data_IF_402562273291
#
_entry.id   IF_402562273291
#
_cell.length_a   1.000
_cell.length_b   1.000
_cell.length_c   1.000
_cell.angle_alpha   90.00
_cell.angle_beta   90.00
_cell.angle_gamma   90.00
#
_symmetry.space_group_name_H-M   'P 1'
#
loop_
_entity.id
_entity.type
_entity.pdbx_description
1 polymer ?
#
# COMPACT_ATOMS: atom_id res chain seq x y z
N UNK A 1 -4.36 2.98 7.06
CA UNK A 1 -3.39 2.50 5.84
C UNK A 1 -2.20 3.02 6.18
N UNK A 2 -1.73 2.52 5.66
CA UNK A 2 -0.05 1.95 5.98
C UNK A 2 0.89 1.97 4.45
N UNK A 3 1.76 3.20 4.10
CA UNK A 3 2.27 2.74 2.94
C UNK A 3 3.72 3.12 3.31
N UNK A 4 4.64 1.78 2.57
CA UNK A 4 5.85 2.10 2.72
C UNK A 4 7.20 1.97 1.20
N UNK A 5 8.22 2.49 1.28
CA UNK A 5 8.65 2.70 -0.13
C UNK A 5 9.22 1.66 -0.09
N UNK A 6 9.28 0.72 -1.47
CA UNK A 6 10.40 -0.54 -1.52
C UNK A 6 11.76 0.17 -1.84
N UNK A 7 12.47 0.09 -0.77
CA UNK A 7 13.91 -0.23 -1.39
C UNK A 7 14.34 1.75 -1.89
N UNK A 8 15.38 1.06 -2.72
CA UNK A 8 16.10 2.55 -3.79
C UNK A 8 14.68 2.92 -4.89
N UNK A 9 13.82 1.81 -4.75
CA UNK A 9 12.69 2.25 -6.27
C UNK A 9 11.79 3.17 -6.10
N UNK A 10 10.84 3.52 -7.28
CA UNK A 10 9.74 4.60 -7.10
C UNK A 10 8.64 3.96 -6.74
N UNK A 11 9.00 2.67 -6.05
CA UNK A 11 7.45 1.66 -5.67
C UNK A 11 7.38 1.82 -4.47
N UNK A 12 5.68 1.35 -4.27
CA UNK A 12 4.96 2.15 -2.46
C UNK A 12 4.33 1.11 -2.47
N UNK A 13 4.07 0.15 -1.25
CA UNK A 13 3.23 -0.67 -0.77
C UNK A 13 2.17 -0.07 0.00
N UNK A 14 0.98 -0.14 0.01
CA UNK A 14 0.13 0.47 1.15
C UNK A 14 -0.76 -0.79 1.54
N UNK A 15 -0.64 -1.39 2.66
CA UNK A 15 -2.22 -1.95 3.65
C UNK A 15 -2.74 -1.32 4.10
N UNK A 16 -4.38 -1.67 3.98
CA UNK A 16 -5.52 -1.23 4.40
C UNK A 16 -6.44 -1.94 4.22
N UNK A 17 -7.40 -1.71 4.99
CA UNK A 17 -8.66 -2.23 4.88
C UNK A 17 -9.65 -1.61 4.05
N UNK A 18 -10.31 -2.49 2.90
CA UNK A 18 -11.11 -1.87 2.15
C UNK A 18 -12.83 -1.60 2.92
N UNK A 19 -13.52 -1.13 2.07
CA UNK A 19 -15.16 -0.44 2.70
C UNK A 19 -15.56 -2.04 3.04
N UNK A 20 -15.20 -3.45 2.58
CA UNK A 20 -15.98 -4.70 2.98
C UNK A 20 -15.38 -5.12 4.32
N UNK A 21 -14.30 -4.40 4.97
CA UNK A 21 -13.38 -5.25 5.93
C UNK A 21 -12.40 -5.51 5.53
N UNK A 22 -12.05 -6.26 4.00
CA UNK A 22 -11.01 -7.27 4.01
C UNK A 22 -9.75 -6.40 3.51
N UNK A 23 -8.82 -6.79 4.27
CA UNK A 23 -7.27 -6.42 4.39
C UNK A 23 -6.54 -6.37 3.09
N UNK A 24 -6.87 -5.71 2.14
CA UNK A 24 -5.71 -5.20 0.45
C UNK A 24 -4.34 -4.76 0.79
N UNK A 25 -3.85 -5.35 0.34
CA UNK A 25 -2.08 -5.04 -0.25
C UNK A 25 -2.36 -4.27 -1.54
N UNK A 26 -1.52 -3.49 -1.92
CA UNK A 26 -1.42 -2.30 -3.22
C UNK A 26 0.08 -2.52 -3.72
N UNK A 27 0.13 -2.15 -4.43
CA UNK A 27 1.65 -1.71 -4.89
C UNK A 27 1.28 -0.67 -6.46
N UNK A 28 2.27 0.01 -6.12
CA UNK A 28 1.93 1.43 -6.65
C UNK A 28 3.07 2.48 -7.17
N UNK A 29 2.91 3.46 -7.63
CA UNK A 29 3.73 4.57 -7.82
C UNK A 29 3.06 5.89 -7.11
N UNK A 30 3.58 6.37 -6.91
CA UNK A 30 3.62 7.83 -6.03
C UNK A 30 4.36 8.63 -6.76
N UNK A 31 3.90 10.15 -7.68
CA UNK A 31 4.58 11.38 -8.14
C UNK A 31 3.54 12.42 -8.25
N UNK A 32 4.30 13.57 -6.78
CA UNK A 32 3.66 14.70 -6.99
C UNK A 32 3.90 15.37 -8.18
N UNK A 33 2.46 15.69 -8.70
CA UNK A 33 2.65 16.65 -9.68
C UNK A 33 2.89 17.99 -9.56
N UNK A 34 2.07 19.14 -8.31
CA UNK A 34 1.88 20.28 -7.45
C UNK A 34 1.93 20.21 -6.73
N UNK A 35 1.76 20.70 -5.35
CA UNK A 35 1.52 20.98 -4.22
C UNK A 35 -0.21 20.07 -3.75
N UNK A 36 -0.90 20.68 -4.70
CA UNK A 36 -2.26 20.10 -4.42
C UNK A 36 -3.02 18.97 -5.58
N UNK A 37 -1.94 18.25 -5.90
CA UNK A 37 -2.26 17.17 -7.64
C UNK A 37 -1.17 16.12 -7.51
N UNK A 38 -1.67 15.42 -7.06
CA UNK A 38 -0.45 14.14 -7.39
C UNK A 38 -1.32 12.99 -8.04
N UNK A 39 0.06 12.07 -8.75
CA UNK A 39 -0.62 10.68 -9.79
C UNK A 39 -0.08 9.74 -8.48
N UNK A 40 -1.26 8.66 -9.01
CA UNK A 40 -1.21 7.22 -7.93
C UNK A 40 -1.26 6.53 -8.92
N UNK A 41 -0.49 5.68 -9.51
CA UNK A 41 -0.99 4.71 -10.45
C UNK A 41 -0.83 3.20 -9.48
N UNK A 42 -1.68 2.54 -9.76
CA UNK A 42 -2.00 1.26 -9.33
C UNK A 42 -1.68 0.08 -10.09
N UNK A 43 -0.41 -0.39 -9.78
CA UNK A 43 0.09 -1.64 -10.44
C UNK A 43 -0.37 -2.73 -10.14
N UNK A 44 -0.48 -3.16 -8.68
CA UNK A 44 -1.28 -4.54 -8.61
C UNK A 44 -2.24 -3.95 -7.02
N UNK A 45 -3.95 -4.46 -7.27
CA UNK A 45 -4.15 -4.80 -5.75
C UNK A 45 -5.00 -6.36 -5.48
N UNK A 46 -4.78 -6.62 -4.23
CA UNK A 46 -5.03 -7.74 -4.32
C UNK A 46 -5.54 -7.94 -2.79
N UNK A 47 -6.18 -8.97 -1.91
CA UNK A 47 -6.49 -9.46 -0.55
C UNK A 47 -4.87 -9.99 -0.04
N UNK A 48 -4.47 -9.02 1.12
CA UNK A 48 -3.63 -10.31 2.01
C UNK A 48 -3.52 -11.80 2.11
N UNK A 49 -2.67 -12.37 2.40
CA UNK A 49 -2.34 -13.35 2.45
C UNK A 49 -2.57 -13.58 3.98
N UNK A 50 -2.64 -14.45 4.85
CA UNK A 50 -2.68 -14.66 6.53
C UNK A 50 -1.47 -14.56 7.05
N UNK A 51 -0.87 -14.71 6.37
CA UNK A 51 1.21 -13.93 6.86
C UNK A 51 1.35 -12.68 6.73
N UNK A 52 0.49 -11.89 5.71
CA UNK A 52 0.80 -10.48 5.75
C UNK A 52 -0.29 -9.73 6.67
N UNK A 53 -1.88 -10.38 6.79
CA UNK A 53 -2.52 -9.88 7.41
C UNK A 53 -2.24 -9.65 8.72
N UNK A 54 -1.66 -11.12 9.10
CA UNK A 54 -0.75 -11.13 11.01
C UNK A 54 0.26 -10.04 11.27
N UNK A 55 1.43 -10.30 10.14
CA UNK A 55 2.20 -8.81 10.24
C UNK A 55 2.04 -7.50 10.32
N UNK A 56 0.42 -7.08 9.45
CA UNK A 56 -0.10 -5.69 9.92
C UNK A 56 -0.94 -5.64 11.36
N UNK A 57 -1.28 -6.78 12.03
CA UNK A 57 -1.43 -6.73 13.10
C UNK A 57 -0.77 -6.66 14.21
N UNK A 58 0.58 -6.95 14.34
CA UNK A 58 1.76 -7.25 14.82
C UNK A 58 2.83 -5.74 14.76
N UNK A 59 2.12 -4.90 14.30
CA UNK A 59 2.87 -3.76 13.98
C UNK A 59 4.10 -4.28 12.64
N UNK A 60 4.06 -3.78 11.68
CA UNK A 60 5.40 -3.77 10.81
C UNK A 60 6.86 -3.14 11.81
N UNK A 61 7.14 -4.90 12.25
CA UNK A 61 8.78 -4.89 12.92
C UNK A 61 9.30 -4.10 10.77
#
# INVERSE_FOLDING_TARGET
MLSKKVGGTTWWVTVGVDSSGILRVLVHTFRQIDPDLCEIRIISARKATGREERQYGEGIG
#
